data_IF_342146217904
#
_entry.id   IF_342146217904
#
_cell.length_a   1.000
_cell.length_b   1.000
_cell.length_c   1.000
_cell.angle_alpha   90.00
_cell.angle_beta   90.00
_cell.angle_gamma   90.00
#
_symmetry.space_group_name_H-M   'P 1'
#
loop_
_entity.id
_entity.type
_entity.pdbx_description
1 polymer ?
#
# COMPACT_ATOMS: atom_id res chain seq x y z
N UNK A 1 -13.59 18.53 9.45
CA UNK A 1 -13.28 18.26 10.96
C UNK A 1 -11.66 17.79 10.83
N UNK A 2 -10.72 17.23 11.63
CA UNK A 2 -9.64 16.62 11.76
C UNK A 2 -9.50 15.69 12.21
N UNK A 3 -8.83 14.84 11.17
CA UNK A 3 -8.35 13.27 11.36
C UNK A 3 -6.86 13.26 11.81
N UNK A 4 -7.05 11.71 12.98
CA UNK A 4 -5.94 10.94 13.44
C UNK A 4 -5.28 10.21 12.12
N UNK A 5 -4.06 10.23 12.76
CA UNK A 5 -3.00 9.00 11.42
C UNK A 5 -4.04 7.87 11.26
N UNK A 6 -4.85 7.26 12.71
CA UNK A 6 -5.14 6.08 12.64
C UNK A 6 -6.28 6.11 11.52
N UNK A 7 -6.71 7.14 11.67
CA UNK A 7 -8.33 7.23 10.79
C UNK A 7 -7.85 7.71 8.99
N UNK A 8 -6.88 8.51 9.35
CA UNK A 8 -6.13 8.73 7.59
C UNK A 8 -5.29 7.19 7.16
N UNK A 9 -5.08 6.32 8.20
CA UNK A 9 -4.80 5.16 7.69
C UNK A 9 -5.58 4.07 6.93
N UNK A 10 -6.43 4.06 7.94
CA UNK A 10 -7.87 3.36 7.77
C UNK A 10 -8.39 3.44 6.55
N UNK A 11 -8.50 4.77 6.24
CA UNK A 11 -9.35 5.39 5.11
C UNK A 11 -8.27 5.18 3.90
N UNK A 12 -7.16 5.17 3.63
CA UNK A 12 -6.31 5.11 2.67
C UNK A 12 -6.29 3.84 2.38
N UNK A 13 -6.04 2.85 3.14
CA UNK A 13 -5.95 1.46 3.15
C UNK A 13 -7.48 0.80 2.84
N UNK A 14 -8.45 1.25 3.46
CA UNK A 14 -10.05 0.27 3.19
C UNK A 14 -10.61 0.81 2.51
N UNK A 15 -10.89 1.90 2.02
CA UNK A 15 -11.33 2.69 1.08
C UNK A 15 -10.49 3.57 -0.43
N UNK A 16 -9.17 3.12 -0.23
CA UNK A 16 -8.57 3.85 -1.11
C UNK A 16 -8.65 5.39 -1.48
N UNK A 17 -8.59 5.97 -0.12
CA UNK A 17 -8.70 7.20 -0.03
C UNK A 17 -7.56 8.30 -0.21
N UNK A 18 -7.46 9.11 -1.56
CA UNK A 18 -6.08 9.59 -2.28
C UNK A 18 -5.55 10.54 -1.39
N UNK A 19 -6.56 11.55 -0.97
CA UNK A 19 -6.32 12.54 -0.16
C UNK A 19 -5.92 12.40 1.57
N UNK A 20 -6.34 11.07 1.93
CA UNK A 20 -5.25 10.47 3.06
C UNK A 20 -4.30 10.14 2.74
N UNK A 21 -3.87 9.18 2.06
CA UNK A 21 -2.51 9.13 1.01
C UNK A 21 -1.69 9.91 0.94
N UNK A 22 -1.93 10.56 0.65
CA UNK A 22 -1.13 12.46 0.29
C UNK A 22 -1.10 13.00 1.64
N UNK A 23 -1.74 13.17 2.94
CA UNK A 23 -1.45 13.39 3.86
C UNK A 23 -0.51 12.79 4.55
N UNK A 24 -0.88 10.90 4.63
CA UNK A 24 0.45 9.83 5.54
C UNK A 24 1.80 10.60 4.15
N UNK A 25 1.88 10.77 3.41
CA UNK A 25 2.45 10.62 2.51
C UNK A 25 3.82 11.84 2.99
N UNK A 26 2.76 12.91 3.06
CA UNK A 26 3.77 14.38 3.71
C UNK A 26 3.98 14.21 4.78
N UNK A 27 3.11 13.57 6.24
CA UNK A 27 3.65 13.22 7.32
C UNK A 27 4.91 12.90 7.00
N UNK A 28 5.26 11.41 6.46
CA UNK A 28 6.34 10.89 5.99
C UNK A 28 7.71 11.54 5.40
N UNK A 29 7.91 12.64 4.63
CA UNK A 29 8.60 13.98 4.34
C UNK A 29 8.72 13.75 2.91
N UNK A 30 7.39 13.30 2.18
CA UNK A 30 7.29 12.82 0.92
C UNK A 30 7.41 11.57 0.37
N UNK A 31 7.23 11.48 -1.16
CA UNK A 31 7.56 10.19 -1.42
C UNK A 31 8.77 9.57 -1.41
N UNK A 32 10.18 10.41 -1.35
CA UNK A 32 11.09 10.29 -0.83
C UNK A 32 11.29 9.23 0.62
N UNK A 33 10.69 9.79 1.80
CA UNK A 33 10.73 9.45 2.49
C UNK A 33 10.06 8.01 2.62
N UNK A 34 8.93 7.77 2.07
CA UNK A 34 8.63 6.04 1.94
C UNK A 34 9.39 5.30 0.85
N UNK A 35 9.98 5.90 -0.07
CA UNK A 35 11.20 5.24 -0.57
C UNK A 35 12.49 4.73 0.38
N UNK A 36 12.80 5.82 1.21
CA UNK A 36 13.59 5.64 2.04
C UNK A 36 13.05 4.10 3.20
N UNK A 37 12.25 4.53 3.70
CA UNK A 37 11.31 3.36 5.13
C UNK A 37 11.42 1.85 3.93
N UNK A 38 11.27 1.57 2.41
CA UNK A 38 11.26 0.89 1.80
C UNK A 38 12.87 0.04 2.24
N UNK A 39 13.25 1.04 1.83
CA UNK A 39 14.93 0.64 1.59
C UNK A 39 15.86 0.65 3.22
N UNK A 40 15.12 1.19 3.92
CA UNK A 40 15.39 0.53 5.21
C UNK A 40 15.14 -0.76 6.00
N UNK A 41 14.38 -1.22 5.19
CA UNK A 41 13.30 -2.52 5.57
C UNK A 41 13.86 -3.80 4.59
N UNK A 42 15.07 -3.64 3.49
CA UNK A 42 15.13 -3.86 2.65
C UNK A 42 15.13 -4.19 1.52
N UNK A 43 14.09 -3.47 1.18
CA UNK A 43 13.47 -3.38 -0.68
C UNK A 43 14.23 -2.38 -1.51
N UNK A 44 15.03 -3.05 -2.11
CA UNK A 44 15.63 -2.14 -3.49
C UNK A 44 15.21 -1.79 -4.52
N UNK A 45 14.04 -2.34 -4.37
CA UNK A 45 13.32 -2.32 -6.29
C UNK A 45 12.23 -1.07 -5.95
N UNK A 46 11.05 -1.09 -5.04
CA UNK A 46 10.13 -0.08 -4.68
C UNK A 46 11.03 1.28 -4.76
N UNK A 47 10.00 2.53 -5.37
CA UNK A 47 9.97 3.96 -5.61
C UNK A 47 8.82 4.13 -5.70
N UNK A 48 8.49 5.20 -4.98
CA UNK A 48 7.54 6.25 -4.86
C UNK A 48 8.29 7.57 -5.06
N UNK A 49 7.88 8.12 -6.68
CA UNK A 49 8.00 9.43 -6.59
C UNK A 49 7.35 10.58 -6.77
N UNK A 50 6.11 10.59 -7.23
CA UNK A 50 4.86 11.19 -6.98
C UNK A 50 4.23 11.04 -6.03
N UNK A 51 3.35 11.79 -6.08
CA UNK A 51 2.04 11.82 -4.79
C UNK A 51 0.05 11.45 -5.78
N UNK A 52 -0.68 11.28 -5.40
CA UNK A 52 -1.75 11.55 -5.87
C UNK A 52 -2.45 12.21 -6.21
N UNK A 53 -2.91 12.85 -7.64
CA UNK A 53 -3.28 10.86 -8.42
C UNK A 53 -1.86 10.84 -9.16
N UNK A 54 -1.02 11.81 -9.65
CA UNK A 54 -0.15 11.54 -11.05
C UNK A 54 0.80 10.63 -10.49
N UNK A 55 1.03 9.91 -9.37
CA UNK A 55 1.66 8.50 -9.61
C UNK A 55 0.70 7.18 -9.86
N UNK A 56 -0.27 7.03 -10.46
CA UNK A 56 -1.15 6.38 -11.29
C UNK A 56 -0.76 7.00 -12.76
N UNK A 57 -0.03 7.45 -13.76
CA UNK A 57 0.21 7.82 -14.64
C UNK A 57 0.60 6.11 -15.54
N UNK A 58 1.12 5.64 -14.83
CA UNK A 58 1.68 4.58 -15.14
C UNK A 58 1.96 4.05 -16.92
N UNK A 59 2.50 4.86 -17.55
CA UNK A 59 3.36 4.89 -18.49
C UNK A 59 4.46 4.56 -19.04
N UNK A 60 3.65 3.68 -19.96
CA UNK A 60 5.32 2.11 -20.32
C UNK A 60 6.33 2.58 -20.49
N UNK A 61 7.57 1.26 -19.89
CA UNK A 61 8.63 2.19 -19.91
C UNK A 61 8.97 3.54 -18.73
N UNK A 62 8.24 4.20 -18.32
CA UNK A 62 8.51 4.90 -16.91
C UNK A 62 8.59 4.44 -15.59
N UNK A 63 9.94 4.15 -15.23
CA UNK A 63 10.48 3.93 -14.15
C UNK A 63 9.87 4.39 -12.92
N UNK A 64 9.10 5.44 -12.70
CA UNK A 64 8.75 6.29 -11.11
C UNK A 64 7.24 5.40 -11.16
N UNK A 65 7.38 5.23 -9.57
CA UNK A 65 6.36 4.90 -9.03
C UNK A 65 5.84 3.65 -9.59
N UNK A 66 6.93 2.83 -9.61
CA UNK A 66 7.25 1.07 -9.57
C UNK A 66 7.70 0.40 -8.94
N UNK A 67 7.48 -1.05 -8.78
CA UNK A 67 8.27 -1.84 -8.09
C UNK A 67 7.88 -3.32 -8.79
N UNK A 68 8.51 -4.64 -8.50
CA UNK A 68 8.25 -5.66 -9.15
C UNK A 68 7.37 -6.48 -7.96
N UNK A 69 6.54 -7.40 -8.72
CA UNK A 69 5.52 -7.96 -8.00
C UNK A 69 6.57 -9.21 -6.92
N UNK A 70 7.69 -9.14 -6.89
CA UNK A 70 8.57 -9.93 -6.02
C UNK A 70 8.92 -9.33 -4.66
N UNK A 71 9.62 -8.32 -5.50
CA UNK A 71 9.66 -7.29 -4.31
C UNK A 71 8.87 -6.70 -3.14
N UNK A 72 7.36 -6.65 -4.20
CA UNK A 72 6.18 -5.88 -3.52
C UNK A 72 5.41 -7.26 -1.89
N UNK A 73 5.79 -8.60 -2.82
CA UNK A 73 5.50 -9.88 -2.13
C UNK A 73 6.45 -9.59 -0.77
N UNK A 74 7.99 -9.71 -1.07
CA UNK A 74 8.51 -10.15 -0.12
C UNK A 74 8.59 -8.59 1.23
N UNK A 75 8.24 -7.13 0.63
CA UNK A 75 7.91 -5.79 1.58
C UNK A 75 6.71 -6.46 2.48
N UNK A 76 5.48 -7.20 1.59
CA UNK A 76 4.14 -6.99 2.40
C UNK A 76 4.45 -8.04 3.66
N UNK A 77 5.05 -9.48 3.05
CA UNK A 77 5.37 -10.50 4.34
C UNK A 77 6.12 -9.56 5.27
N UNK A 78 7.68 -8.63 4.97
CA UNK A 78 8.35 -8.21 6.40
C UNK A 78 7.22 -7.18 7.14
N UNK A 79 6.29 -6.82 6.56
CA UNK A 79 5.46 -5.49 7.25
C UNK A 79 4.68 -6.35 7.91
N UNK A 80 4.10 -7.59 7.50
CA UNK A 80 2.64 -8.50 7.99
C UNK A 80 2.74 -9.32 8.70
N UNK A 81 4.10 -10.21 8.66
CA UNK A 81 4.34 -11.49 9.02
C UNK A 81 6.02 -11.79 9.95
N UNK A 82 6.64 -10.55 9.17
CA UNK A 82 7.82 -10.40 9.70
C UNK A 82 8.21 -9.59 10.90
N UNK A 83 9.12 -9.09 10.55
CA UNK A 83 10.14 -7.98 12.01
C UNK A 83 9.84 -6.46 11.79
N UNK A 84 9.86 -6.13 10.58
CA UNK A 84 9.64 -4.98 10.09
C UNK A 84 8.90 -3.85 10.94
N UNK A 85 7.67 -4.13 11.91
CA UNK A 85 7.08 -3.68 12.56
C UNK A 85 7.13 -4.51 14.16
N UNK A 86 6.62 -3.71 15.23
CA UNK A 86 6.29 -3.79 16.21
C UNK A 86 5.14 -4.84 16.36
N UNK A 87 5.01 -5.47 17.06
CA UNK A 87 3.66 -6.36 17.27
C UNK A 87 2.39 -5.95 17.07
N UNK A 88 2.66 -4.67 17.82
CA UNK A 88 1.10 -4.19 17.83
C UNK A 88 1.01 -3.35 16.71
N UNK A 89 1.90 -3.31 16.11
CA UNK A 89 1.95 -1.98 14.81
C UNK A 89 1.89 -3.15 13.34
N UNK A 90 2.23 -3.99 13.60
CA UNK A 90 1.80 -5.09 12.69
C UNK A 90 0.33 -5.52 12.70
N UNK A 91 -0.25 -6.06 13.70
CA UNK A 91 -1.45 -6.58 13.93
C UNK A 91 -2.23 -5.73 13.39
N UNK A 92 -2.17 -3.91 13.83
CA UNK A 92 -3.19 -3.01 13.29
C UNK A 92 -3.15 -3.07 11.77
N UNK A 93 -1.99 -3.10 11.03
CA UNK A 93 -1.61 -3.69 9.23
C UNK A 93 -2.47 -4.36 8.53
N UNK A 94 -2.10 -5.55 9.88
CA UNK A 94 -3.11 -6.36 9.05
C UNK A 94 -4.57 -6.80 9.38
N UNK A 95 -5.14 -6.01 10.18
CA UNK A 95 -6.79 -5.52 10.28
C UNK A 95 -7.05 -4.51 9.41
N UNK A 96 -6.33 -3.25 9.29
CA UNK A 96 -6.48 -2.92 8.50
C UNK A 96 -6.61 -3.56 6.81
N UNK A 97 -5.80 -4.20 6.52
CA UNK A 97 -5.60 -4.65 5.28
C UNK A 97 -6.91 -6.32 5.26
N UNK A 98 -7.78 -6.84 6.30
CA UNK A 98 -8.71 -7.51 6.53
C UNK A 98 -9.78 -6.84 6.02
N UNK A 99 -9.63 -5.32 6.11
CA UNK A 99 -11.03 -4.81 6.38
C UNK A 99 -11.03 -3.80 5.02
N UNK A 100 -10.23 -4.59 4.15
CA UNK A 100 -10.73 -3.82 2.81
C UNK A 100 -12.15 -3.81 2.19
N UNK A 101 -12.24 -2.46 1.73
CA UNK A 101 -13.73 -2.69 0.82
C UNK A 101 -13.58 -2.97 -0.78
N UNK A 102 -12.54 -2.75 -0.97
CA UNK A 102 -12.43 -2.60 -2.38
C UNK A 102 -11.51 -4.06 -3.40
N UNK A 103 -11.36 -4.52 -2.69
CA UNK A 103 -10.39 -6.22 -2.98
C UNK A 103 -11.93 -7.65 -3.47
N UNK A 104 -13.18 -7.03 -3.68
CA UNK A 104 -13.95 -8.34 -3.22
C UNK A 104 -13.69 -8.52 -4.85
N UNK A 105 -13.85 -8.26 -5.98
CA UNK A 105 -12.90 -8.69 -7.43
C UNK A 105 -12.17 -9.20 -7.54
N UNK A 106 -11.04 -8.99 -6.84
CA UNK A 106 -9.73 -8.85 -6.90
C UNK A 106 -9.04 -10.24 -6.77
N UNK A 107 -7.81 -10.19 -5.87
CA UNK A 107 -7.74 -11.57 -5.19
C UNK A 107 -8.38 -12.86 -4.15
N UNK A 108 -9.33 -11.88 -3.89
CA UNK A 108 -10.44 -12.67 -3.13
C UNK A 108 -11.53 -13.61 -3.99
N UNK A 109 -11.90 -13.29 -4.79
CA UNK A 109 -12.82 -13.54 -5.82
C UNK A 109 -11.76 -14.93 -6.33
N UNK A 110 -10.67 -15.37 -6.23
CA UNK A 110 -10.43 -15.98 -6.97
C UNK A 110 -9.84 -17.67 -5.33
N UNK A 111 -10.15 -16.78 -4.16
CA UNK A 111 -9.52 -18.02 -3.14
C UNK A 111 -11.06 -18.61 -2.58
N UNK A 112 -10.93 -19.94 -2.02
CA UNK A 112 -11.75 -20.37 -1.01
C UNK A 112 -12.33 -19.04 -0.39
N UNK A 113 -13.65 -19.26 -0.23
CA UNK A 113 -14.98 -18.65 0.78
C UNK A 113 -14.41 -18.94 2.38
N UNK A 114 -13.61 -19.94 2.69
CA UNK A 114 -13.69 -19.74 4.00
C UNK A 114 -12.46 -19.27 4.74
N UNK A 115 -11.79 -18.96 3.33
CA UNK A 115 -10.42 -18.55 3.83
C UNK A 115 -10.19 -16.36 4.37
N UNK A 116 -9.74 -16.41 5.43
CA UNK A 116 -9.58 -14.91 5.38
C UNK A 116 -8.83 -13.95 4.69
N UNK A 117 -8.87 -13.14 4.19
CA UNK A 117 -7.99 -12.38 3.42
C UNK A 117 -8.12 -11.09 4.12
N UNK A 118 -6.68 -10.39 3.56
CA UNK A 118 -6.21 -9.13 4.03
C UNK A 118 -5.23 -8.43 2.77
N UNK A 119 -5.77 -7.57 1.75
CA UNK A 119 -5.71 -7.41 0.63
C UNK A 119 -5.61 -5.45 0.48
N UNK A 120 -4.85 -5.06 -0.62
CA UNK A 120 -5.23 -3.69 -1.06
C UNK A 120 -5.26 -3.68 -2.26
N UNK A 121 -5.77 -3.23 -3.21
CA UNK A 121 -5.77 -2.67 -4.85
C UNK A 121 -5.42 -1.74 -4.88
N UNK A 122 -4.88 -1.78 -6.16
CA UNK A 122 -4.61 -0.45 -6.93
C UNK A 122 -4.84 -0.37 -8.49
N UNK A 123 -5.44 0.62 -8.95
CA UNK A 123 -5.76 0.70 -10.42
C UNK A 123 -5.12 2.17 -11.05
N UNK A 124 -4.44 2.24 -12.12
CA UNK A 124 -4.53 3.25 -12.98
C UNK A 124 -4.33 3.40 -14.15
N UNK A 125 -3.71 3.91 -14.77
CA UNK A 125 -4.07 4.19 -16.59
C UNK A 125 -3.03 2.73 -17.16
N UNK A 126 -3.33 3.31 -18.28
CA UNK A 126 -3.20 1.82 -19.08
C UNK A 126 -3.25 0.40 -18.48
N UNK A 127 -4.60 0.10 -18.12
CA UNK A 127 -4.66 -1.03 -17.76
C UNK A 127 -4.60 -1.58 -16.31
N UNK A 128 -3.19 -0.75 -15.48
CA UNK A 128 -2.85 -1.15 -14.75
C UNK A 128 -3.52 -1.44 -13.30
N UNK A 129 -3.69 -2.72 -12.78
CA UNK A 129 -4.01 -3.32 -11.58
C UNK A 129 -3.54 -4.12 -11.03
N UNK A 130 -3.46 -3.93 -9.44
CA UNK A 130 -2.90 -4.63 -8.68
C UNK A 130 -3.88 -5.30 -7.58
#
# INVERSE_FOLDING_TARGET
GTMTLAELSAAALQYSDNTAMNKLIAQLGGPGGVTAFARAIGDETFRLDRTEPTLNTAIPGDPRDTTTPRAMAQTLRQLTLGHALGETQRAQLVTWLKGNTTGAASIRAGLPTSWTVGDKTGSGDYGTTN
#
